data_IF_331815531822
#
_entry.id   IF_331815531822
#
_cell.length_a   1.000
_cell.length_b   1.000
_cell.length_c   1.000
_cell.angle_alpha   90.00
_cell.angle_beta   90.00
_cell.angle_gamma   90.00
#
_symmetry.space_group_name_H-M   'P 1'
#
loop_
_entity.id
_entity.type
_entity.pdbx_description
1 polymer ?
#
# COMPACT_ATOMS: atom_id res chain seq x y z
N UNK A 1 -5.14 -10.49 -12.93
CA UNK A 1 -4.18 -9.12 -11.95
C UNK A 1 -4.07 -8.03 -12.47
N UNK A 2 -4.72 -6.96 -11.54
CA UNK A 2 -3.56 -5.83 -11.65
C UNK A 2 -2.66 -6.05 -11.84
N UNK A 3 -1.88 -5.05 -12.96
CA UNK A 3 -0.41 -4.57 -13.13
C UNK A 3 0.42 -4.12 -11.67
N UNK A 4 0.84 -5.06 -11.35
CA UNK A 4 1.96 -4.64 -10.20
C UNK A 4 2.52 -2.73 -10.24
N UNK A 5 2.26 -1.87 -9.45
CA UNK A 5 2.69 -0.60 -9.43
C UNK A 5 4.45 -0.83 -9.23
N UNK A 6 4.90 0.09 -10.22
CA UNK A 6 7.02 0.27 -9.63
C UNK A 6 7.48 -0.29 -8.28
N UNK A 7 6.92 0.82 -7.58
CA UNK A 7 6.47 0.41 -5.82
C UNK A 7 6.50 -1.18 -5.86
N UNK A 8 5.32 -1.71 -5.66
CA UNK A 8 5.39 -2.69 -5.34
C UNK A 8 6.26 -4.22 -6.39
N UNK A 9 6.47 -3.72 -7.36
CA UNK A 9 7.98 -4.59 -8.11
C UNK A 9 8.90 -4.51 -7.10
N UNK A 10 9.45 -3.29 -6.98
CA UNK A 10 10.78 -3.18 -6.36
C UNK A 10 10.39 -4.01 -5.07
N UNK A 11 9.37 -3.97 -3.79
CA UNK A 11 9.13 -4.22 -2.96
C UNK A 11 9.45 -6.12 -2.88
N UNK A 12 8.78 -6.81 -4.01
CA UNK A 12 8.86 -7.89 -4.34
C UNK A 12 9.84 -8.68 -5.14
N UNK A 13 10.75 -7.88 -5.75
CA UNK A 13 12.01 -7.97 -6.30
C UNK A 13 13.04 -8.31 -4.86
N UNK A 14 13.03 -7.26 -3.74
CA UNK A 14 13.64 -7.40 -2.85
C UNK A 14 13.34 -8.55 -1.81
N UNK A 15 12.16 -9.06 -1.64
CA UNK A 15 11.71 -10.28 -1.43
C UNK A 15 12.29 -11.43 -2.22
N UNK A 16 12.27 -11.17 -3.43
CA UNK A 16 12.67 -12.76 -4.16
C UNK A 16 14.45 -12.71 -3.66
N UNK A 17 14.78 -11.37 -3.58
CA UNK A 17 16.53 -11.69 -3.49
C UNK A 17 16.48 -12.24 -2.03
N UNK A 18 15.95 -11.83 -1.26
CA UNK A 18 16.15 -12.24 0.53
C UNK A 18 15.80 -14.01 0.50
N UNK A 19 14.45 -14.64 -0.50
CA UNK A 19 14.11 -16.29 -0.51
C UNK A 19 15.29 -16.71 -1.25
N UNK A 20 15.60 -16.12 -2.23
CA UNK A 20 17.42 -16.62 -3.05
C UNK A 20 18.39 -16.61 -1.80
N UNK A 21 18.29 -15.91 -1.16
CA UNK A 21 19.85 -15.75 -0.02
C UNK A 21 19.62 -16.72 1.11
N UNK A 22 18.10 -17.14 1.63
CA UNK A 22 18.21 -18.30 2.30
C UNK A 22 17.85 -19.44 1.29
N UNK A 23 17.94 -19.54 0.50
CA UNK A 23 17.95 -20.59 -0.14
C UNK A 23 16.74 -21.53 -0.58
N UNK A 24 15.47 -20.87 -0.78
CA UNK A 24 13.90 -21.03 -0.80
C UNK A 24 13.95 -20.75 -2.31
N UNK A 25 13.38 -21.91 -3.26
CA UNK A 25 13.29 -21.86 -4.70
C UNK A 25 12.51 -20.61 -5.02
N UNK A 26 12.11 -19.86 -6.16
CA UNK A 26 11.87 -18.53 -6.57
C UNK A 26 11.31 -19.33 -7.96
N UNK A 27 10.34 -19.20 -7.86
CA UNK A 27 9.72 -19.77 -9.20
C UNK A 27 9.95 -19.10 -10.86
N UNK A 28 10.84 -19.79 -11.71
CA UNK A 28 10.81 -18.65 -12.79
C UNK A 28 10.04 -17.96 -13.18
N UNK A 29 8.87 -18.39 -13.27
CA UNK A 29 7.73 -17.42 -13.60
C UNK A 29 7.79 -15.75 -13.29
N UNK A 30 8.03 -15.86 -12.16
CA UNK A 30 7.62 -14.26 -11.09
C UNK A 30 9.25 -13.66 -11.99
N UNK A 31 10.47 -14.36 -12.56
CA UNK A 31 10.97 -13.15 -13.19
C UNK A 31 10.30 -12.80 -14.18
N UNK A 32 9.29 -13.18 -15.18
CA UNK A 32 8.91 -11.99 -16.53
C UNK A 32 8.18 -11.40 -15.77
N UNK A 33 7.34 -11.43 -14.41
CA UNK A 33 6.47 -10.52 -13.39
C UNK A 33 7.50 -9.49 -12.78
N UNK A 34 8.67 -9.67 -12.53
CA UNK A 34 9.15 -8.52 -11.81
C UNK A 34 10.34 -7.99 -12.18
N UNK A 35 10.82 -8.63 -13.72
CA UNK A 35 11.84 -8.25 -14.30
C UNK A 35 11.52 -7.04 -15.85
N UNK A 36 11.66 -6.33 -16.13
CA UNK A 36 11.54 -5.76 -16.98
C UNK A 36 12.65 -6.64 -18.27
N UNK A 37 11.93 -5.96 -19.27
CA UNK A 37 12.88 -6.99 -20.73
C UNK A 37 14.66 -6.60 -20.77
N UNK A 38 15.09 -5.75 -20.13
CA UNK A 38 16.46 -5.44 -20.33
C UNK A 38 16.77 -6.04 -19.29
N UNK A 39 16.17 -6.43 -18.29
CA UNK A 39 16.96 -7.20 -17.20
C UNK A 39 17.01 -8.78 -17.58
N UNK A 40 15.46 -9.11 -17.94
CA UNK A 40 15.49 -10.29 -18.50
C UNK A 40 16.21 -10.77 -19.58
N UNK A 41 16.39 -9.79 -20.63
CA UNK A 41 17.64 -10.23 -21.54
C UNK A 41 18.85 -10.41 -20.69
N UNK A 42 19.28 -9.57 -19.92
CA UNK A 42 20.51 -9.30 -18.79
C UNK A 42 20.94 -11.28 -18.50
N UNK A 43 19.57 -11.32 -17.58
CA UNK A 43 19.48 -13.11 -16.92
C UNK A 43 20.06 -13.73 -17.91
N UNK A 44 19.27 -13.68 -19.47
CA UNK A 44 19.48 -14.87 -20.11
C UNK A 44 20.96 -15.15 -21.06
N UNK A 45 21.63 -13.95 -21.12
CA UNK A 45 22.91 -13.54 -21.51
C UNK A 45 24.25 -14.27 -20.35
N UNK A 46 23.63 -13.33 -18.59
CA UNK A 46 24.47 -14.30 -18.08
C UNK A 46 24.16 -15.59 -17.67
N UNK A 47 23.23 -16.27 -18.12
CA UNK A 47 23.09 -17.60 -17.80
C UNK A 47 24.10 -18.30 -19.06
N UNK A 48 23.25 -17.89 -20.56
CA UNK A 48 24.55 -18.20 -21.11
C UNK A 48 25.51 -18.49 -21.17
N UNK A 49 26.09 -17.16 -20.75
CA UNK A 49 27.66 -17.06 -19.99
C UNK A 49 28.16 -18.49 -19.32
N UNK A 50 27.47 -18.38 -18.06
CA UNK A 50 27.27 -20.25 -17.34
C UNK A 50 27.22 -20.99 -17.86
N UNK A 51 26.89 -21.10 -19.04
CA UNK A 51 26.35 -22.85 -19.41
C UNK A 51 27.61 -22.75 -19.96
N UNK A 52 28.12 -21.84 -21.09
CA UNK A 52 29.21 -22.24 -21.83
C UNK A 52 30.50 -22.43 -21.57
N UNK A 53 30.66 -22.00 -19.87
CA UNK A 53 31.57 -22.19 -18.69
C UNK A 53 31.76 -23.26 -18.19
N UNK A 54 30.47 -23.45 -18.37
CA UNK A 54 29.80 -25.11 -17.71
C UNK A 54 30.34 -26.24 -18.73
N UNK A 55 30.73 -26.26 -19.90
CA UNK A 55 31.02 -26.63 -20.96
C UNK A 55 32.64 -27.02 -21.27
N UNK A 56 33.12 -25.77 -20.82
CA UNK A 56 34.83 -25.84 -20.74
C UNK A 56 35.26 -26.00 -19.20
N UNK A 57 34.58 -25.99 -18.11
CA UNK A 57 35.25 -26.01 -16.63
C UNK A 57 34.47 -26.79 -15.70
N UNK A 58 35.20 -28.34 -15.16
CA UNK A 58 34.40 -29.11 -14.15
C UNK A 58 33.96 -27.98 -13.01
N UNK A 59 32.84 -28.52 -12.38
CA UNK A 59 32.57 -27.57 -11.33
C UNK A 59 33.94 -27.36 -10.22
N UNK A 60 33.81 -26.25 -9.91
CA UNK A 60 35.00 -25.59 -9.08
C UNK A 60 34.85 -26.75 -7.46
N UNK A 61 36.03 -26.68 -6.60
CA UNK A 61 36.02 -27.61 -5.66
C UNK A 61 35.79 -26.48 -4.26
N UNK A 62 35.68 -25.42 -4.10
CA UNK A 62 36.18 -24.33 -4.03
C UNK A 62 35.89 -23.01 -4.06
N UNK A 63 35.22 -21.99 -3.03
CA UNK A 63 34.85 -21.09 -3.42
C UNK A 63 36.23 -19.83 -4.65
N UNK A 64 37.09 -20.10 -3.84
CA UNK A 64 38.50 -19.38 -4.24
C UNK A 64 38.54 -19.95 -5.90
N UNK A 65 38.45 -20.92 -6.33
CA UNK A 65 38.57 -21.72 -7.80
C UNK A 65 37.30 -21.08 -8.15
N UNK A 66 36.36 -20.76 -7.73
CA UNK A 66 34.85 -20.23 -8.47
C UNK A 66 35.21 -19.07 -8.99
N UNK A 67 35.33 -17.94 -7.39
CA UNK A 67 35.95 -16.44 -8.29
C UNK A 67 37.18 -16.77 -9.17
N UNK A 68 37.92 -17.04 -9.52
CA UNK A 68 38.75 -17.06 -10.16
C UNK A 68 38.77 -17.50 -11.91
N UNK A 69 37.48 -18.42 -11.91
CA UNK A 69 36.46 -18.58 -13.40
C UNK A 69 35.30 -17.75 -13.80
N UNK A 70 35.30 -17.15 -12.75
CA UNK A 70 34.18 -16.66 -12.78
C UNK A 70 32.58 -17.24 -13.04
N UNK A 71 32.40 -18.57 -12.35
CA UNK A 71 31.93 -19.76 -12.00
C UNK A 71 30.98 -19.20 -11.06
N UNK A 72 29.71 -18.92 -11.23
CA UNK A 72 28.44 -18.85 -10.54
C UNK A 72 27.29 -19.53 -10.85
N UNK A 73 26.42 -19.99 -9.97
CA UNK A 73 25.37 -20.38 -9.78
C UNK A 73 24.21 -20.34 -9.99
N UNK A 74 22.76 -20.91 -10.88
CA UNK A 74 22.18 -20.48 -11.46
C UNK A 74 21.01 -19.21 -10.85
N UNK A 75 21.37 -19.19 -8.99
CA UNK A 75 20.56 -18.93 -8.41
C UNK A 75 21.71 -17.37 -7.59
N UNK A 76 22.84 -17.58 -7.87
CA UNK A 76 23.73 -16.41 -7.58
C UNK A 76 23.61 -15.34 -8.96
N UNK A 77 23.39 -16.29 -9.80
CA UNK A 77 23.13 -15.20 -11.52
C UNK A 77 22.19 -14.32 -11.20
N UNK A 78 20.82 -15.07 -10.57
CA UNK A 78 19.37 -14.49 -10.63
C UNK A 78 19.51 -13.44 -9.48
N UNK A 79 20.15 -13.69 -8.37
CA UNK A 79 20.65 -12.46 -7.34
C UNK A 79 21.28 -11.58 -7.84
N UNK A 80 21.86 -11.44 -8.23
CA UNK A 80 22.87 -10.97 -9.43
C UNK A 80 22.19 -9.30 -10.36
N UNK A 81 21.38 -9.94 -11.10
CA UNK A 81 20.39 -9.17 -12.19
C UNK A 81 19.07 -8.81 -11.30
N UNK A 82 18.44 -9.96 -10.05
CA UNK A 82 17.45 -9.16 -9.32
C UNK A 82 17.76 -7.76 -8.20
N UNK A 83 19.57 -7.71 -7.79
CA UNK A 83 20.13 -6.46 -7.28
C UNK A 83 20.23 -5.81 -7.95
N UNK A 84 20.37 -5.36 -9.45
CA UNK A 84 20.78 -4.41 -10.22
C UNK A 84 19.42 -4.12 -10.74
N UNK A 85 18.44 -4.92 -10.74
CA UNK A 85 16.76 -4.56 -10.80
C UNK A 85 16.36 -3.70 -9.79
N UNK A 86 17.02 -4.01 -8.76
CA UNK A 86 16.28 -3.18 -7.26
C UNK A 86 17.24 -2.14 -7.65
N UNK A 87 18.30 -1.88 -7.71
CA UNK A 87 18.85 -0.54 -7.64
C UNK A 87 18.51 0.25 -8.84
N UNK A 88 18.03 0.10 -9.80
CA UNK A 88 17.24 0.62 -10.81
C UNK A 88 16.00 1.32 -10.57
N UNK A 89 15.30 0.23 -10.11
CA UNK A 89 14.10 0.57 -9.57
C UNK A 89 13.86 1.50 -8.67
N UNK A 90 15.31 1.39 -7.38
CA UNK A 90 15.63 2.10 -6.29
C UNK A 90 15.90 3.47 -6.83
N UNK A 91 16.58 3.93 -7.74
CA UNK A 91 17.13 5.01 -8.11
C UNK A 91 15.42 5.91 -8.82
N UNK A 92 14.92 5.43 -9.13
CA UNK A 92 13.60 5.96 -9.69
C UNK A 92 11.80 6.07 -8.81
N UNK A 93 12.29 6.00 -7.17
CA UNK A 93 10.96 5.69 -7.04
C UNK A 93 10.34 6.63 -5.78
N UNK A 94 11.30 7.70 -6.06
CA UNK A 94 10.41 8.78 -4.87
C UNK A 94 9.52 9.58 -6.28
N UNK A 95 10.24 9.69 -7.67
CA UNK A 95 9.01 9.84 -8.82
C UNK A 95 7.97 8.86 -9.06
N UNK A 96 8.11 7.46 -9.31
CA UNK A 96 7.12 6.81 -9.31
C UNK A 96 6.13 7.04 -8.47
N UNK A 97 6.72 7.12 -6.74
CA UNK A 97 5.31 7.75 -5.50
C UNK A 97 4.82 8.96 -6.24
N UNK A 98 5.72 9.73 -6.49
CA UNK A 98 4.77 11.46 -7.21
C UNK A 98 3.60 10.90 -8.09
N UNK A 99 4.49 10.25 -8.88
CA UNK A 99 3.21 9.62 -9.99
C UNK A 99 1.78 8.82 -9.69
N UNK A 100 2.26 7.96 -8.69
CA UNK A 100 1.00 7.16 -7.92
C UNK A 100 0.27 7.77 -7.35
N UNK A 101 0.79 8.77 -6.50
CA UNK A 101 -0.14 9.98 -5.97
C UNK A 101 -0.73 10.70 -6.45
N UNK A 102 -0.32 11.53 -7.41
CA UNK A 102 -1.08 11.99 -8.98
C UNK A 102 -2.17 11.54 -9.37
N UNK A 103 -2.28 10.25 -9.53
CA UNK A 103 -2.84 9.21 -10.22
C UNK A 103 -3.90 8.82 -9.65
N UNK A 104 -3.59 9.09 -8.35
CA UNK A 104 -4.89 8.98 -6.84
C UNK A 104 -5.64 9.97 -6.83
N UNK A 105 -4.38 11.12 -6.92
CA UNK A 105 -5.34 12.44 -6.61
C UNK A 105 -6.27 12.53 -7.84
N UNK A 106 -5.93 12.47 -9.13
CA UNK A 106 -6.76 12.41 -10.26
C UNK A 106 -8.22 11.38 -10.10
N UNK A 107 -7.74 10.88 -9.23
CA UNK A 107 -8.86 9.14 -9.46
C UNK A 107 -9.71 9.56 -8.51
N UNK A 108 -9.31 10.03 -7.43
CA UNK A 108 -10.47 10.70 -6.30
C UNK A 108 -11.26 12.39 -6.94
N UNK A 109 -10.23 13.26 -7.55
CA UNK A 109 -11.08 14.28 -7.86
C UNK A 109 -11.94 13.79 -8.98
N UNK A 110 -11.91 13.03 -9.49
CA UNK A 110 -13.25 12.53 -10.62
C UNK A 110 -14.06 12.10 -10.21
N UNK A 111 -13.93 11.17 -9.23
CA UNK A 111 -15.12 10.12 -8.18
C UNK A 111 -15.59 11.48 -7.35
N UNK A 112 -15.34 12.46 -6.65
CA UNK A 112 -15.90 13.24 -5.96
C UNK A 112 -16.88 14.56 -6.99
N UNK A 113 -15.87 14.32 -8.14
CA UNK A 113 -17.12 15.28 -8.95
C UNK A 113 -18.15 14.80 -9.44
N UNK A 114 -17.75 13.62 -10.08
CA UNK A 114 -18.85 13.22 -10.60
C UNK A 114 -19.74 12.46 -9.88
N UNK A 115 -19.58 12.07 -8.31
CA UNK A 115 -20.54 12.17 -7.30
C UNK A 115 -21.31 13.10 -7.03
N UNK A 116 -20.65 14.84 -6.85
CA UNK A 116 -21.36 15.96 -7.12
C UNK A 116 -21.78 15.88 -7.60
N UNK A 117 -22.07 16.09 -8.78
CA UNK A 117 -22.43 16.66 -10.30
C UNK A 117 -23.80 15.75 -10.70
N UNK A 118 -23.50 14.57 -9.79
CA UNK A 118 -24.75 13.89 -10.16
C UNK A 118 -26.01 13.96 -9.08
N UNK A 119 -25.91 14.51 -8.25
CA UNK A 119 -26.70 14.35 -6.89
C UNK A 119 -27.95 15.41 -7.39
N UNK A 120 -29.28 14.29 -6.81
CA UNK A 120 -30.28 15.16 -6.97
C UNK A 120 -30.43 16.47 -6.22
N UNK A 121 -31.64 17.53 -7.00
CA UNK A 121 -31.38 19.14 -6.22
C UNK A 121 -32.40 18.48 -5.02
N UNK A 122 -31.99 19.27 -4.47
CA UNK A 122 -32.53 18.91 -2.40
C UNK A 122 -31.27 18.07 -1.87
N UNK A 123 -30.43 17.58 -2.58
CA UNK A 123 -29.44 16.64 -1.77
C UNK A 123 -28.13 17.76 -1.99
N UNK A 124 -27.59 17.68 0.23
CA UNK A 124 -26.34 18.16 0.12
C UNK A 124 -25.37 17.81 -0.75
N UNK A 125 -24.70 18.66 -2.05
CA UNK A 125 -23.56 17.82 -3.00
C UNK A 125 -22.34 17.60 -2.72
N UNK A 126 -21.83 18.38 -1.91
CA UNK A 126 -20.51 18.13 -0.77
C UNK A 126 -20.70 16.52 -0.56
N UNK A 127 -21.32 16.21 0.33
CA UNK A 127 -21.94 15.17 1.02
C UNK A 127 -22.18 13.67 -0.08
N UNK A 128 -22.51 14.04 -1.22
CA UNK A 128 -22.50 13.16 -2.05
C UNK A 128 -21.46 12.91 -3.19
N UNK A 129 -20.46 13.99 -3.41
CA UNK A 129 -18.89 13.79 -3.70
C UNK A 129 -18.06 12.93 -2.51
N UNK A 130 -18.49 13.27 -1.06
CA UNK A 130 -17.82 12.42 -0.21
C UNK A 130 -18.26 10.64 -0.28
N UNK A 131 -19.37 11.01 -0.02
CA UNK A 131 -20.03 9.27 -0.28
C UNK A 131 -19.62 8.46 -1.57
N UNK A 132 -19.46 9.08 -2.61
CA UNK A 132 -18.67 8.42 -4.18
C UNK A 132 -17.37 8.29 -3.61
N UNK A 133 -16.45 8.97 -3.11
CA UNK A 133 -15.39 8.41 -2.04
C UNK A 133 -15.29 7.08 -1.49
N UNK A 134 -16.13 7.19 -0.74
CA UNK A 134 -16.23 5.88 0.80
C UNK A 134 -16.73 4.89 -0.48
N UNK A 135 -17.53 4.83 -1.14
CA UNK A 135 -17.71 4.12 -1.88
C UNK A 135 -16.67 3.22 -3.10
N UNK A 136 -15.98 4.25 -3.85
CA UNK A 136 -15.08 3.95 -4.24
C UNK A 136 -13.77 3.54 -3.56
N UNK A 137 -13.56 3.31 -2.54
CA UNK A 137 -12.43 3.14 -1.22
C UNK A 137 -11.21 4.20 -1.47
N UNK A 138 -11.67 5.33 -1.50
CA UNK A 138 -10.82 6.24 -1.47
C UNK A 138 -10.88 6.74 -0.52
N UNK A 139 -9.30 7.73 0.01
CA UNK A 139 -9.52 8.71 0.57
C UNK A 139 -10.39 9.76 0.84
N UNK A 140 -11.16 9.54 1.93
CA UNK A 140 -12.00 11.13 2.17
C UNK A 140 -11.12 12.34 2.82
N UNK A 141 -11.16 13.92 2.48
CA UNK A 141 -10.71 14.58 3.20
C UNK A 141 -11.10 14.78 4.31
N UNK A 142 -10.08 15.13 5.54
CA UNK A 142 -10.74 15.50 6.90
C UNK A 142 -11.22 16.62 6.95
N UNK A 143 -12.79 16.50 7.46
CA UNK A 143 -13.15 17.63 7.68
C UNK A 143 -11.66 18.98 9.02
N UNK A 144 -11.86 20.10 8.08
CA UNK A 144 -10.84 21.38 8.96
C UNK A 144 -11.53 21.33 10.33
N UNK A 145 -10.96 21.57 11.42
CA UNK A 145 -11.76 21.95 12.11
C UNK A 145 -11.05 23.19 12.78
N UNK A 146 -12.02 23.99 13.32
CA UNK A 146 -11.63 25.19 13.44
C UNK A 146 -11.28 25.53 14.65
N UNK A 147 -10.19 26.38 15.12
CA UNK A 147 -10.94 26.79 16.85
C UNK A 147 -12.10 27.35 17.05
N UNK A 148 -12.77 27.85 16.46
CA UNK A 148 -14.15 28.12 16.42
C UNK A 148 -15.18 26.80 17.21
N UNK A 149 -15.04 25.83 16.39
CA UNK A 149 -15.54 24.82 16.19
C UNK A 149 -15.29 24.20 17.71
N UNK A 150 -13.63 24.28 17.96
CA UNK A 150 -13.13 23.35 18.81
C UNK A 150 -14.01 23.98 20.53
N UNK A 151 -14.02 25.11 20.32
CA UNK A 151 -14.88 26.28 21.51
C UNK A 151 -16.30 25.87 21.54
N UNK A 152 -16.93 25.75 20.08
CA UNK A 152 -18.71 25.73 20.34
C UNK A 152 -18.50 24.15 20.71
N UNK A 153 -17.77 22.87 20.39
CA UNK A 153 -18.08 21.88 21.17
C UNK A 153 -17.44 21.48 22.94
N UNK A 154 -16.70 22.71 23.17
CA UNK A 154 -16.69 22.65 24.41
C UNK A 154 -17.70 23.47 25.11
N UNK A 155 -18.37 24.43 24.55
CA UNK A 155 -20.14 25.00 24.94
C UNK A 155 -20.99 24.25 25.21
N UNK A 156 -21.13 23.46 23.71
CA UNK A 156 -22.03 22.03 24.12
C UNK A 156 -21.58 20.89 24.78
N UNK A 157 -20.61 20.77 25.17
CA UNK A 157 -20.48 19.88 26.31
C UNK A 157 -20.54 20.05 27.57
N UNK A 158 -20.31 21.53 28.09
CA UNK A 158 -20.37 22.35 29.21
C UNK A 158 -22.48 22.48 29.34
N UNK A 159 -22.89 22.82 28.40
CA UNK A 159 -24.44 23.09 28.31
C UNK A 159 -24.68 21.28 28.94
N UNK A 160 -24.82 20.94 27.88
CA UNK A 160 -24.96 19.33 27.80
C UNK A 160 -24.61 18.52 29.87
N UNK A 161 -23.42 19.03 30.27
CA UNK A 161 -23.22 18.88 31.66
C UNK A 161 -23.98 19.92 32.70
N UNK A 162 -24.11 20.84 32.49
CA UNK A 162 -25.22 21.49 32.90
C UNK A 162 -27.00 21.05 32.91
N UNK A 163 -27.30 20.57 31.43
CA UNK A 163 -28.44 19.94 31.63
C UNK A 163 -28.52 18.40 32.51
N UNK A 164 -27.84 17.97 32.26
CA UNK A 164 -27.56 16.16 33.10
C UNK A 164 -27.52 16.18 34.23
N UNK A 165 -26.90 17.73 34.98
CA UNK A 165 -26.69 17.81 35.94
C UNK A 165 -28.29 18.54 36.96
N UNK A 166 -29.29 19.11 36.01
CA UNK A 166 -30.16 19.51 36.47
C UNK A 166 -31.35 18.38 36.32
N UNK A 167 -31.15 17.57 35.70
CA UNK A 167 -32.11 15.95 35.93
C UNK A 167 -32.57 15.54 37.45
N UNK A 168 -33.25 15.09 37.75
CA UNK A 168 -33.69 14.40 38.65
C UNK A 168 -33.12 13.23 38.98
N UNK A 169 -33.22 12.11 39.80
CA UNK A 169 -31.89 11.15 39.57
C UNK A 169 -32.93 9.63 39.24
N UNK A 170 -34.07 10.02 39.15
CA UNK A 170 -34.86 8.98 37.67
C UNK A 170 -34.38 8.94 36.38
N UNK A 171 -34.41 10.64 36.27
CA UNK A 171 -34.03 10.84 34.86
C UNK A 171 -32.56 10.65 34.47
N UNK A 172 -31.48 10.56 35.64
CA UNK A 172 -30.22 10.33 35.06
C UNK A 172 -29.94 9.02 35.01
N UNK A 173 -31.03 8.18 36.10
CA UNK A 173 -30.59 6.43 36.13
C UNK A 173 -30.89 6.47 34.45
N UNK A 174 -32.01 6.78 33.51
CA UNK A 174 -32.46 6.03 32.50
C UNK A 174 -31.36 6.97 31.52
N UNK A 175 -31.11 7.89 31.73
CA UNK A 175 -29.90 8.64 30.64
C UNK A 175 -28.89 7.52 30.85
N UNK A 176 -28.17 7.17 31.91
CA UNK A 176 -27.37 6.27 31.62
C UNK A 176 -27.66 4.97 31.03
N UNK A 177 -28.74 4.45 31.77
CA UNK A 177 -29.23 3.21 30.69
C UNK A 177 -29.47 3.29 28.96
N UNK A 178 -29.93 4.38 28.91
CA UNK A 178 -30.32 4.96 27.64
C UNK A 178 -28.46 5.15 26.67
N UNK A 179 -27.38 5.52 27.51
CA UNK A 179 -26.11 5.99 27.33
C UNK A 179 -25.20 4.12 27.07
N UNK A 180 -25.91 3.23 27.82
CA UNK A 180 -25.12 1.89 27.98
C UNK A 180 -25.88 1.41 26.75
N UNK A 181 -26.89 1.19 26.51
CA UNK A 181 -27.55 0.97 25.06
C UNK A 181 -27.03 1.12 24.33
N UNK A 182 -26.68 2.74 23.91
CA UNK A 182 -25.68 3.17 22.57
C UNK A 182 -24.96 2.56 22.53
N UNK A 183 -23.77 2.60 23.84
CA UNK A 183 -22.64 2.14 23.64
C UNK A 183 -22.71 0.58 22.94
N UNK A 184 -23.31 -0.64 23.44
CA UNK A 184 -23.97 -1.92 23.19
C UNK A 184 -24.08 -1.96 21.60
N UNK A 185 -24.99 -0.91 20.83
CA UNK A 185 -25.31 -1.15 19.54
C UNK A 185 -24.10 -0.80 18.95
N UNK A 186 -23.64 0.48 19.29
CA UNK A 186 -22.56 0.90 18.32
C UNK A 186 -21.07 -0.35 18.59
N UNK A 187 -20.86 -1.09 19.50
CA UNK A 187 -20.15 -2.26 19.16
C UNK A 187 -20.46 -3.27 18.76
N UNK A 188 -21.68 -3.66 18.24
CA UNK A 188 -23.23 -4.56 17.70
C UNK A 188 -22.16 -4.33 16.15
N UNK A 189 -22.46 -2.80 15.79
CA UNK A 189 -22.04 -2.34 14.28
C UNK A 189 -20.41 -1.88 14.13
N UNK A 190 -19.74 -2.63 14.93
CA UNK A 190 -18.22 -2.31 14.44
C UNK A 190 -17.27 -3.87 14.12
N UNK A 191 -18.51 -4.80 14.69
CA UNK A 191 -17.68 -5.89 14.34
C UNK A 191 -18.22 -6.34 13.13
#
# INVERSE_FOLDING_TARGET
MPKLSPIQKLGRIQEAIEQLERGEEVEAKKNKALLDEKHLKALDDAWAKQQALRKKHKPPKTEEEARRIDWKTQREVRIEIYKQAAATGGANIVDDLKKEQKDTEIRAARVYLEGRFDAKDGTNKDSAGKRALVRAGLRVPAPIVTERDKEIRKLERQILEQAEGSLSDEARDHLEWLKEGKKKIKKAKKG
#
